data_IF_396371698835
#
_entry.id   IF_396371698835
#
_cell.length_a   1.000
_cell.length_b   1.000
_cell.length_c   1.000
_cell.angle_alpha   90.00
_cell.angle_beta   90.00
_cell.angle_gamma   90.00
#
_symmetry.space_group_name_H-M   'P 1'
#
loop_
_entity.id
_entity.type
_entity.pdbx_description
1 polymer ?
#
# COMPACT_ATOMS: atom_id res chain seq x y z
N UNK A 1 12.28 -36.51 13.47
CA UNK A 1 10.95 -36.23 13.10
C UNK A 1 12.01 -35.78 11.98
N UNK A 2 11.42 -36.32 11.28
CA UNK A 2 11.82 -35.80 9.59
C UNK A 2 10.39 -34.44 9.51
N UNK A 3 10.94 -33.32 9.21
CA UNK A 3 9.52 -32.70 8.81
C UNK A 3 9.11 -33.02 7.62
N UNK A 4 7.67 -32.94 7.13
CA UNK A 4 7.06 -33.80 5.90
C UNK A 4 7.78 -32.87 5.62
N UNK A 5 8.12 -32.76 3.75
CA UNK A 5 8.75 -32.72 3.10
C UNK A 5 7.28 -31.80 2.44
N UNK A 6 6.51 -30.61 2.55
CA UNK A 6 5.56 -29.84 1.98
C UNK A 6 5.86 -30.12 0.10
N UNK A 7 5.07 -30.61 -0.45
CA UNK A 7 5.15 -30.47 -1.74
C UNK A 7 5.59 -29.03 -2.35
N UNK A 8 6.33 -28.87 -3.64
CA UNK A 8 6.74 -27.95 -4.41
C UNK A 8 5.92 -26.73 -4.52
N UNK A 9 4.68 -27.02 -5.03
CA UNK A 9 3.70 -25.96 -4.69
C UNK A 9 3.46 -25.18 -3.42
N UNK A 10 2.91 -26.02 -2.67
CA UNK A 10 2.98 -25.67 -1.16
C UNK A 10 4.44 -24.38 -1.00
N UNK A 11 4.99 -25.13 -1.42
CA UNK A 11 6.46 -23.65 -1.07
C UNK A 11 6.69 -22.91 -1.93
N UNK A 12 6.32 -22.51 -3.05
CA UNK A 12 5.89 -22.06 -4.21
C UNK A 12 4.76 -20.97 -3.90
N UNK A 13 3.75 -21.12 -3.29
CA UNK A 13 3.00 -20.33 -2.78
C UNK A 13 3.31 -19.91 -1.70
N UNK A 14 3.73 -20.23 -0.20
CA UNK A 14 4.33 -19.85 0.61
C UNK A 14 5.07 -18.87 0.23
N UNK A 15 6.34 -18.59 -0.66
CA UNK A 15 7.12 -17.91 -1.26
C UNK A 15 6.38 -16.42 -1.86
N UNK A 16 5.51 -16.98 -2.40
CA UNK A 16 4.19 -15.40 -3.26
C UNK A 16 3.49 -14.83 -1.98
N UNK A 17 3.20 -15.42 -0.80
CA UNK A 17 2.70 -15.10 0.40
C UNK A 17 3.57 -13.79 0.86
N UNK A 18 5.31 -14.53 0.81
CA UNK A 18 5.92 -13.43 1.07
C UNK A 18 7.03 -12.53 0.57
N UNK A 19 6.46 -12.46 -0.90
CA UNK A 19 6.69 -12.06 -1.60
C UNK A 19 5.57 -10.64 -1.97
N UNK A 20 4.33 -10.74 -1.88
CA UNK A 20 3.17 -10.18 -1.60
C UNK A 20 3.28 -9.34 -0.23
N UNK A 21 3.90 -9.74 0.79
CA UNK A 21 4.06 -9.33 2.34
C UNK A 21 4.88 -8.29 2.26
N UNK A 22 5.94 -8.36 1.24
CA UNK A 22 6.87 -7.68 1.49
C UNK A 22 6.71 -6.07 0.53
N UNK A 23 6.04 -6.18 -0.30
CA UNK A 23 5.22 -5.45 -1.08
C UNK A 23 4.66 -4.50 -0.45
N UNK A 24 3.60 -5.16 0.15
CA UNK A 24 2.34 -4.49 0.96
C UNK A 24 3.15 -3.59 1.77
N UNK A 25 3.71 -3.89 2.47
CA UNK A 25 4.47 -3.25 3.88
C UNK A 25 5.45 -2.19 3.39
N UNK A 26 5.76 -2.08 1.90
CA UNK A 26 6.90 -1.42 1.32
C UNK A 26 5.19 0.22 0.83
N UNK A 27 4.11 -0.14 0.50
CA UNK A 27 3.17 0.54 -0.07
C UNK A 27 2.83 0.85 1.00
N UNK A 28 2.60 0.38 2.10
CA UNK A 28 2.13 0.95 3.05
C UNK A 28 2.89 1.93 3.98
N UNK A 29 4.27 2.42 3.38
CA UNK A 29 5.23 2.79 4.44
C UNK A 29 5.36 4.00 3.06
N UNK A 30 4.81 4.10 1.77
CA UNK A 30 5.16 4.84 0.76
C UNK A 30 3.98 5.98 1.02
N UNK A 31 2.54 5.21 1.07
CA UNK A 31 1.05 5.57 1.35
C UNK A 31 1.26 6.78 2.74
N UNK A 32 1.47 6.05 3.34
CA UNK A 32 1.82 7.07 5.26
C UNK A 32 2.82 7.86 5.06
N UNK A 33 3.82 7.96 4.14
CA UNK A 33 5.24 9.04 3.81
C UNK A 33 4.30 10.16 2.92
N UNK A 34 3.37 9.49 1.93
CA UNK A 34 2.88 10.57 0.72
C UNK A 34 2.00 11.58 1.63
N UNK A 35 0.59 11.13 2.66
CA UNK A 35 -0.05 11.47 3.49
C UNK A 35 0.35 12.31 4.21
N UNK A 36 1.41 12.08 5.01
CA UNK A 36 2.33 13.01 6.02
C UNK A 36 3.05 14.21 5.35
N UNK A 37 3.53 14.19 3.71
CA UNK A 37 3.87 15.19 3.24
C UNK A 37 3.14 15.79 2.98
N UNK A 38 1.84 15.64 2.36
CA UNK A 38 0.51 16.50 1.86
C UNK A 38 0.21 17.34 3.15
N UNK A 39 0.11 16.55 4.62
CA UNK A 39 -0.93 17.18 5.42
C UNK A 39 0.17 18.18 6.36
N UNK A 40 2.00 18.19 6.07
CA UNK A 40 2.77 19.33 6.49
C UNK A 40 2.62 20.45 5.44
N UNK A 41 2.67 19.85 4.96
CA UNK A 41 2.62 20.86 3.50
C UNK A 41 1.23 22.18 3.73
N UNK A 42 -0.26 21.42 4.24
CA UNK A 42 -1.14 22.15 4.45
C UNK A 42 -1.21 22.74 5.49
N UNK A 43 -0.45 21.66 6.58
CA UNK A 43 -0.40 22.81 7.74
C UNK A 43 0.75 23.68 7.78
N UNK A 44 2.01 23.50 7.39
CA UNK A 44 2.74 24.82 7.12
C UNK A 44 2.46 25.83 6.44
N UNK A 45 1.54 26.21 5.51
CA UNK A 45 1.30 26.98 4.94
C UNK A 45 -0.02 27.37 4.55
N UNK A 46 -1.28 28.47 5.53
CA UNK A 46 -2.33 28.42 5.53
C UNK A 46 -2.81 29.65 5.03
N UNK A 47 -1.68 29.84 3.76
CA UNK A 47 -2.03 31.23 2.78
C UNK A 47 -3.21 31.09 2.42
N UNK A 48 -4.26 30.51 1.89
CA UNK A 48 -5.87 30.26 1.68
C UNK A 48 -6.16 31.10 3.19
N UNK A 49 -5.92 30.87 4.20
CA UNK A 49 -6.68 31.81 4.97
C UNK A 49 -6.55 33.50 5.56
N UNK A 50 -5.53 33.60 4.86
CA UNK A 50 -5.13 34.97 4.75
C UNK A 50 -5.52 35.80 3.77
N UNK A 51 -6.77 36.42 4.33
CA UNK A 51 -7.26 37.84 3.22
C UNK A 51 -6.47 38.80 2.51
N UNK A 52 -5.26 38.59 2.67
CA UNK A 52 -4.23 39.90 1.99
C UNK A 52 -3.46 39.48 1.20
N UNK A 53 -2.99 37.48 0.89
CA UNK A 53 -2.14 37.00 0.32
C UNK A 53 -2.50 37.61 -1.26
N UNK A 54 -1.38 37.33 -1.96
CA UNK A 54 -1.98 37.34 -3.45
C UNK A 54 -2.53 36.37 -3.99
N UNK A 55 -3.40 36.79 -4.80
CA UNK A 55 -4.12 35.90 -5.71
C UNK A 55 -3.44 34.91 -6.26
N UNK A 56 -1.94 34.97 -7.16
CA UNK A 56 -0.95 33.96 -7.35
C UNK A 56 -0.35 33.30 -6.49
N UNK A 57 -0.32 33.83 -5.21
CA UNK A 57 -0.13 32.53 -4.13
C UNK A 57 -0.61 31.83 -4.09
N UNK A 58 -2.12 32.32 -3.60
CA UNK A 58 -3.06 31.21 -3.43
C UNK A 58 -3.10 30.17 -4.64
N UNK A 59 -3.26 30.33 -5.45
CA UNK A 59 -3.51 29.59 -7.05
C UNK A 59 -2.24 28.78 -6.93
N UNK A 60 -0.82 29.13 -6.89
CA UNK A 60 -0.02 28.27 -6.51
C UNK A 60 0.03 27.52 -5.72
N UNK A 61 -0.14 27.76 -4.18
CA UNK A 61 -0.76 26.81 -3.39
C UNK A 61 -1.77 25.38 -3.52
N UNK A 62 -2.61 25.83 -4.44
CA UNK A 62 -3.95 24.92 -4.59
C UNK A 62 -3.46 24.05 -5.56
N UNK A 63 -2.59 24.53 -6.21
CA UNK A 63 -2.13 23.62 -7.49
C UNK A 63 -1.13 22.76 -6.45
N UNK A 64 -0.41 23.18 -5.64
CA UNK A 64 0.52 22.42 -5.14
C UNK A 64 -0.20 21.47 -3.78
N UNK A 65 -1.69 21.88 -3.52
CA UNK A 65 -2.22 21.30 -2.46
C UNK A 65 -2.72 20.00 -3.66
N UNK A 66 -3.18 20.13 -4.42
CA UNK A 66 -4.04 18.99 -5.51
C UNK A 66 -3.14 18.43 -5.75
N UNK A 67 -1.79 18.47 -6.33
CA UNK A 67 -1.06 17.44 -6.76
C UNK A 67 -0.56 16.99 -5.56
N UNK A 68 -0.13 17.21 -4.41
CA UNK A 68 0.10 16.07 -3.56
C UNK A 68 -0.68 15.34 -2.63
N UNK A 69 -2.19 16.03 -2.70
CA UNK A 69 -3.50 15.05 -2.54
C UNK A 69 -3.49 13.74 -3.55
N UNK A 70 -3.14 14.20 -4.65
CA UNK A 70 -3.69 13.73 -6.17
C UNK A 70 -2.47 12.52 -5.89
N UNK A 71 -1.36 12.28 -5.41
CA UNK A 71 -0.08 11.65 -5.14
C UNK A 71 -0.44 11.17 -3.76
N UNK A 72 -0.88 11.02 -2.72
CA UNK A 72 -1.27 10.79 -1.70
C UNK A 72 -2.49 9.70 -2.02
N UNK A 73 -3.00 9.69 -2.41
CA UNK A 73 -4.48 9.22 -2.92
C UNK A 73 -3.59 7.81 -3.79
N UNK A 74 -3.00 8.38 -4.84
CA UNK A 74 -2.70 7.25 -5.75
C UNK A 74 -1.71 5.83 -4.96
N UNK A 75 -0.84 6.50 -3.96
CA UNK A 75 -0.27 5.56 -3.10
C UNK A 75 -1.18 4.68 -2.05
N UNK A 76 -2.27 5.13 -1.79
CA UNK A 76 -3.24 4.87 -0.99
C UNK A 76 -3.53 3.45 -1.75
N UNK A 77 -4.29 4.04 -2.70
CA UNK A 77 -4.81 2.63 -3.73
C UNK A 77 -3.71 1.68 -4.26
N UNK A 78 -2.55 1.82 -4.10
CA UNK A 78 -1.77 1.29 -4.94
C UNK A 78 -0.92 0.51 -3.51
N UNK A 79 -1.42 0.98 -2.07
CA UNK A 79 -1.37 0.07 -1.03
C UNK A 79 -2.45 -1.22 -0.72
N UNK A 80 -3.88 -0.90 -0.78
CA UNK A 80 -4.64 -1.50 -1.16
C UNK A 80 -4.77 -2.13 -2.05
N UNK A 81 -4.43 -2.31 -3.43
CA UNK A 81 -4.11 -3.43 -4.32
C UNK A 81 -3.59 -4.46 -3.52
N UNK A 82 -1.91 -4.04 -3.25
CA UNK A 82 -0.80 -4.30 -2.97
C UNK A 82 -1.83 -5.67 -1.69
N UNK A 83 -2.95 -5.02 -0.87
CA UNK A 83 -3.14 -5.84 0.82
C UNK A 83 -4.02 -6.89 0.02
N UNK A 84 -4.76 -6.85 -0.87
CA UNK A 84 -5.72 -7.67 -2.02
C UNK A 84 -4.96 -8.55 -2.48
N UNK A 85 -3.71 -8.11 -2.74
CA UNK A 85 -2.58 -9.50 -3.73
C UNK A 85 -1.98 -10.47 -2.83
N UNK A 86 -2.00 -9.82 -1.76
CA UNK A 86 -1.78 -10.87 -0.47
C UNK A 86 -2.92 -11.13 0.32
N UNK A 87 -3.77 -10.97 0.42
CA UNK A 87 -5.12 -12.03 0.56
C UNK A 87 -5.27 -13.18 -0.44
N UNK A 88 -5.51 -12.61 -1.32
CA UNK A 88 -5.40 -13.60 -2.53
C UNK A 88 -4.09 -14.95 -2.59
N UNK A 89 -2.80 -14.59 -2.41
CA UNK A 89 -2.28 -15.29 -2.21
C UNK A 89 -1.73 -16.01 -0.90
N UNK A 90 -2.73 -15.75 0.37
CA UNK A 90 -2.98 -16.53 1.29
C UNK A 90 -3.70 -17.19 0.72
N UNK A 91 -5.07 -17.18 0.52
CA UNK A 91 -5.69 -17.54 -0.12
C UNK A 91 -5.80 -19.24 -1.23
N UNK A 92 -4.77 -18.49 -1.67
CA UNK A 92 -4.47 -20.02 -2.94
C UNK A 92 -3.62 -20.56 -1.90
N UNK A 93 -2.87 -20.53 -1.21
CA UNK A 93 -2.20 -21.55 -0.16
C UNK A 93 -3.06 -22.33 0.76
N UNK A 94 -3.86 -21.40 1.19
CA UNK A 94 -4.75 -22.31 2.13
C UNK A 94 -5.25 -23.39 1.15
N UNK A 95 -5.68 -23.20 -0.32
CA UNK A 95 -6.42 -24.26 -1.05
C UNK A 95 -5.27 -25.34 -1.24
N UNK A 96 -4.52 -24.85 -1.40
CA UNK A 96 -3.44 -26.27 -1.50
C UNK A 96 -2.97 -27.11 -0.56
N UNK A 97 -2.86 -26.74 0.64
CA UNK A 97 -3.38 -27.33 2.03
C UNK A 97 -4.49 -28.02 2.27
N UNK A 98 -5.52 -27.75 1.84
CA UNK A 98 -7.26 -28.40 1.42
C UNK A 98 -7.10 -29.75 0.62
N UNK A 99 -6.24 -29.48 -0.32
CA UNK A 99 -5.74 -30.44 -1.62
C UNK A 99 -4.90 -31.84 -1.22
N UNK A 100 -4.18 -31.30 -0.46
CA UNK A 100 -3.32 -32.05 -0.40
C UNK A 100 -3.66 -32.89 1.20
N UNK A 101 -4.26 -32.73 2.05
CA UNK A 101 -4.88 -33.21 3.37
C UNK A 101 -6.09 -34.08 2.47
N UNK A 102 -6.92 -33.58 1.65
CA UNK A 102 -7.95 -34.57 0.83
C UNK A 102 -7.37 -35.81 0.26
N UNK A 103 -6.49 -35.64 -0.26
CA UNK A 103 -4.98 -36.43 -0.95
C UNK A 103 -4.63 -37.73 -0.25
N UNK A 104 -3.99 -37.44 1.08
CA UNK A 104 -3.46 -38.00 2.16
C UNK A 104 -4.59 -39.37 2.40
#
# INVERSE_FOLDING_TARGET
>A
MLKEIESIKIQEAIRDVEINQAYYEQAKIKSAAAWHFFQNFVDEDPRFEDANAPEEEIEDFRMRCDQYLSLAYKYEEEMYIAHHDVDAAKNRLLALYDEEEKSK
#
